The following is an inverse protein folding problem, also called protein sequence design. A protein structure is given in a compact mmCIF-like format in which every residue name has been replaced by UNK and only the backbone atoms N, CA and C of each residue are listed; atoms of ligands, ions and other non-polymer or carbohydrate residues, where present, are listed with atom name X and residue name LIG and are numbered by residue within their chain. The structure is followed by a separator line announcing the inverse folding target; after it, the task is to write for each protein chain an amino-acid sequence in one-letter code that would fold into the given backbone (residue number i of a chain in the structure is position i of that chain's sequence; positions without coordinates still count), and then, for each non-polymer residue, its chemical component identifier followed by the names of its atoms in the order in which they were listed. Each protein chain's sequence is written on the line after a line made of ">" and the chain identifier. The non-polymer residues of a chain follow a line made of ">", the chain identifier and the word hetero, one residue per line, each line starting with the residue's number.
data_IF_083439351633
#
_entry.id   IF_083439351633
#
_cell.length_a   1.000
_cell.length_b   1.000
_cell.length_c   1.000
_cell.angle_alpha   90.00
_cell.angle_beta   90.00
_cell.angle_gamma   90.00
#
_symmetry.space_group_name_H-M   'P 1'
#
loop_
_entity.id
_entity.type
_entity.pdbx_description
1 polymer ?
#
# COMPACT_ATOMS: atom_id res chain seq x y z
N UNK A 1 -26.46 -32.94 -44.73
CA UNK A 1 -26.27 -33.45 -43.18
C UNK A 1 -25.50 -33.27 -42.32
N UNK A 2 -25.81 -31.67 -41.80
CA UNK A 2 -25.29 -30.62 -41.36
C UNK A 2 -24.76 -30.47 -39.66
N UNK A 3 -23.16 -30.81 -39.34
CA UNK A 3 -22.81 -30.29 -38.34
C UNK A 3 -23.27 -30.89 -36.61
N UNK A 4 -21.96 -31.56 -36.58
CA UNK A 4 -21.19 -31.65 -34.91
C UNK A 4 -21.26 -30.37 -34.73
N UNK A 5 -22.00 -30.58 -33.96
CA UNK A 5 -21.64 -29.28 -33.03
C UNK A 5 -21.09 -29.73 -31.81
N UNK A 6 -19.49 -28.99 -31.69
CA UNK A 6 -18.55 -29.03 -30.93
C UNK A 6 -18.41 -28.16 -29.95
N UNK A 7 -19.28 -28.48 -28.46
CA UNK A 7 -19.68 -27.43 -27.18
C UNK A 7 -18.45 -27.32 -26.67
N UNK A 8 -17.60 -26.10 -27.64
CA UNK A 8 -16.38 -25.89 -26.72
C UNK A 8 -16.72 -24.93 -25.51
N UNK A 9 -17.19 -25.95 -24.26
CA UNK A 9 -17.16 -25.10 -23.02
C UNK A 9 -16.21 -24.46 -22.63
N UNK A 10 -16.00 -23.49 -23.01
CA UNK A 10 -14.79 -22.26 -22.66
C UNK A 10 -14.37 -22.50 -20.95
N UNK A 11 -13.97 -23.28 -20.46
CA UNK A 11 -13.60 -23.33 -19.10
C UNK A 11 -12.75 -22.25 -18.49
N UNK A 12 -13.56 -20.91 -18.67
CA UNK A 12 -13.41 -19.55 -17.85
C UNK A 12 -13.81 -19.57 -16.47
N UNK A 13 -13.69 -20.33 -15.53
CA UNK A 13 -13.71 -19.52 -14.09
C UNK A 13 -12.59 -19.52 -13.73
N UNK A 14 -11.46 -18.37 -14.30
CA UNK A 14 -10.38 -17.52 -13.46
C UNK A 14 -11.07 -16.16 -13.35
N UNK A 15 -11.27 -15.99 -12.49
CA UNK A 15 -10.21 -15.62 -11.39
C UNK A 15 -10.78 -15.85 -9.57
N UNK A 16 -9.82 -16.57 -9.03
CA UNK A 16 -9.88 -16.08 -7.23
C UNK A 16 -9.34 -15.61 -7.25
N UNK A 17 -9.88 -14.24 -6.84
CA UNK A 17 -9.19 -13.05 -6.65
C UNK A 17 -8.31 -12.94 -5.81
N UNK A 18 -6.91 -13.13 -5.64
CA UNK A 18 -6.27 -13.43 -4.85
C UNK A 18 -6.22 -12.26 -3.69
N UNK A 19 -6.25 -13.04 -2.13
CA UNK A 19 -6.38 -12.32 -1.35
C UNK A 19 -5.48 -10.94 -1.33
N UNK A 20 -5.62 -10.34 -0.51
CA UNK A 20 -4.99 -8.80 0.46
C UNK A 20 -4.30 -9.59 1.70
N UNK A 21 -2.86 -10.21 1.64
CA UNK A 21 -2.36 -10.33 2.45
C UNK A 21 -1.85 -9.31 3.49
N UNK A 22 -2.55 -9.19 4.38
CA UNK A 22 -2.22 -8.01 5.29
C UNK A 22 -3.16 -8.49 6.57
N UNK A 23 -2.37 -7.77 7.37
CA UNK A 23 -3.43 -7.46 8.75
C UNK A 23 -2.48 -6.57 9.74
N UNK A 24 -3.43 -6.18 10.72
CA UNK A 24 -2.64 -5.13 11.67
C UNK A 24 -2.72 -5.64 12.94
N UNK A 25 -1.56 -5.46 13.62
CA UNK A 25 -1.21 -6.04 15.31
C UNK A 25 -1.99 -5.63 16.15
N UNK A 26 -2.65 -6.61 16.89
CA UNK A 26 -3.19 -6.22 18.01
C UNK A 26 -2.97 -7.28 19.36
N UNK A 27 -3.57 -7.81 20.39
CA UNK A 27 -3.34 -8.26 21.28
C UNK A 27 -3.48 -9.57 20.54
N UNK A 28 -2.09 -10.37 20.80
CA UNK A 28 -1.77 -12.16 20.30
C UNK A 28 -0.72 -11.98 19.19
N UNK A 29 -0.02 -10.98 19.43
CA UNK A 29 0.80 -10.71 17.99
C UNK A 29 1.34 -11.32 17.09
N UNK A 30 1.81 -10.77 15.85
CA UNK A 30 2.66 -11.64 14.72
C UNK A 30 4.21 -11.03 15.73
N UNK A 31 4.52 -11.64 15.55
CA UNK A 31 6.67 -11.09 15.94
C UNK A 31 7.25 -10.48 14.97
N UNK A 32 7.12 -9.41 15.88
CA UNK A 32 8.52 -8.47 15.02
C UNK A 32 7.69 -7.41 14.33
N UNK A 33 6.29 -7.36 14.39
CA UNK A 33 5.17 -5.60 13.65
C UNK A 33 5.45 -5.06 15.60
N UNK A 34 5.22 -3.83 15.09
CA UNK A 34 5.06 -2.80 16.30
C UNK A 34 3.39 -2.84 16.53
N UNK A 35 3.15 -2.43 18.04
CA UNK A 35 1.25 -2.81 18.44
C UNK A 35 0.86 -2.27 17.34
N UNK A 36 1.27 -0.93 17.27
CA UNK A 36 0.06 0.23 16.64
C UNK A 36 0.51 0.05 15.03
N UNK A 37 1.22 -1.03 14.34
CA UNK A 37 0.95 -0.93 13.17
C UNK A 37 0.46 -2.07 11.85
N UNK A 38 0.37 -1.92 10.94
CA UNK A 38 -0.28 -2.88 10.18
C UNK A 38 0.89 -3.07 8.95
N UNK A 39 0.43 -4.56 8.63
CA UNK A 39 1.64 -4.77 7.71
C UNK A 39 0.97 -5.34 5.91
N UNK A 40 1.36 -5.23 5.25
CA UNK A 40 0.45 -5.63 3.57
C UNK A 40 1.97 -6.20 2.92
N UNK A 41 1.11 -7.21 1.95
CA UNK A 41 2.26 -7.76 1.14
C UNK A 41 1.89 -7.83 0.07
N UNK A 42 3.09 -7.32 -0.98
CA UNK A 42 2.70 -7.16 -1.85
C UNK A 42 3.25 -7.71 -3.38
N UNK A 43 3.26 -8.41 -4.25
CA UNK A 43 3.62 -8.80 -5.13
C UNK A 43 3.42 -7.99 -6.57
N UNK A 44 2.85 -6.93 -6.39
CA UNK A 44 3.07 -6.12 -7.52
C UNK A 44 2.11 -4.45 -7.06
N UNK A 45 2.89 -3.45 -7.06
CA UNK A 45 2.79 -2.10 -6.91
C UNK A 45 3.34 -1.03 -7.68
N UNK A 46 3.31 0.04 -8.02
CA UNK A 46 3.72 1.35 -8.37
C UNK A 46 4.46 2.04 -7.58
N UNK A 47 5.50 2.77 -8.36
CA UNK A 47 6.52 4.04 -7.45
C UNK A 47 6.57 4.64 -7.84
N UNK A 48 6.69 5.82 -7.35
CA UNK A 48 7.36 7.28 -7.90
C UNK A 48 7.71 8.50 -6.81
N UNK A 49 8.39 9.23 -7.33
CA UNK A 49 9.12 9.96 -6.55
C UNK A 49 8.42 11.36 -7.15
N UNK A 50 7.66 12.16 -5.91
CA UNK A 50 7.27 13.58 -6.34
C UNK A 50 7.87 14.50 -6.47
N UNK A 51 7.99 15.32 -7.67
CA UNK A 51 9.29 16.19 -7.63
C UNK A 51 8.94 17.54 -6.66
N UNK A 52 9.78 18.42 -6.60
CA UNK A 52 9.80 19.51 -5.39
C UNK A 52 10.41 19.27 -3.59
N UNK A 53 9.79 18.18 -3.31
CA UNK A 53 9.78 17.93 -2.06
C UNK A 53 10.99 15.88 -1.73
N UNK A 54 10.78 15.72 -2.60
CA UNK A 54 11.58 14.39 -2.82
C UNK A 54 11.29 13.18 -2.35
N UNK A 55 9.98 13.20 -1.98
CA UNK A 55 9.07 12.06 -1.47
C UNK A 55 9.14 10.98 -2.91
N UNK A 56 9.25 9.99 -1.74
CA UNK A 56 9.20 8.61 -2.71
C UNK A 56 7.85 7.37 -1.97
N UNK A 57 7.29 7.69 -3.11
CA UNK A 57 5.73 6.43 -2.49
C UNK A 57 5.92 4.87 -3.46
N UNK A 58 4.98 4.39 -2.33
CA UNK A 58 4.76 2.86 -2.80
C UNK A 58 3.09 3.31 -3.35
N UNK A 59 2.18 2.98 -4.72
CA UNK A 59 0.60 2.68 -4.14
C UNK A 59 0.67 1.21 -4.63
N UNK A 60 0.00 0.81 -3.91
CA UNK A 60 -0.69 -0.58 -3.82
C UNK A 60 -1.41 -1.27 -4.68
N UNK A 61 -1.85 0.29 -5.49
CA UNK A 61 -3.60 0.24 -6.43
C UNK A 61 -4.82 -0.78 -5.60
N UNK A 62 -4.80 0.00 -4.04
CA UNK A 62 -6.28 -0.11 -3.58
C UNK A 62 -6.75 0.95 -2.73
N UNK A 63 -7.61 0.45 -2.47
CA UNK A 63 -8.33 2.04 -1.44
C UNK A 63 -8.89 1.39 0.06
N UNK A 64 -8.72 2.08 0.52
CA UNK A 64 -9.23 2.35 2.33
C UNK A 64 -10.70 2.52 2.74
N UNK A 65 -10.99 2.66 3.70
CA UNK A 65 -12.14 3.55 4.06
C UNK A 65 -11.86 3.90 5.43
N UNK A 66 -11.85 4.83 5.78
CA UNK A 66 -11.66 6.25 7.15
C UNK A 66 -12.54 6.75 7.28
N UNK A 67 -13.63 7.29 8.18
CA UNK A 67 -14.48 8.38 8.47
C UNK A 67 -15.18 8.56 7.45
N UNK A 68 -16.18 6.96 7.08
CA UNK A 68 -17.05 7.41 6.25
C UNK A 68 -16.91 7.47 4.66
N UNK A 69 -15.47 7.80 4.37
CA UNK A 69 -14.91 7.82 2.65
C UNK A 69 -14.09 7.30 2.23
N UNK A 70 -14.13 6.75 1.63
CA UNK A 70 -12.99 6.06 0.52
C UNK A 70 -11.64 6.78 0.01
N UNK A 71 -10.44 6.48 -0.05
CA UNK A 71 -9.43 6.74 -0.27
C UNK A 71 -8.61 5.68 -0.94
N UNK A 72 -7.51 6.07 -1.94
CA UNK A 72 -6.44 5.27 -2.22
C UNK A 72 -5.73 5.14 -1.24
N UNK A 73 -4.48 4.44 -0.80
CA UNK A 73 -4.07 4.37 -0.07
C UNK A 73 -2.75 4.48 -0.97
N UNK A 74 -1.67 5.15 -0.46
CA UNK A 74 -0.26 4.86 -0.98
C UNK A 74 0.58 5.37 0.61
N UNK A 75 1.78 4.76 0.54
CA UNK A 75 3.09 4.38 1.43
C UNK A 75 3.97 5.49 0.80
N UNK A 76 4.46 5.73 1.63
CA UNK A 76 6.00 7.03 1.45
C UNK A 76 6.67 7.12 2.51
N UNK A 77 7.73 7.82 1.63
CA UNK A 77 8.76 8.35 2.87
C UNK A 77 9.33 9.80 2.24
N UNK A 78 9.49 10.49 3.23
CA UNK A 78 10.20 11.74 2.89
C UNK A 78 11.75 11.96 2.90
N UNK A 79 12.10 12.51 1.88
CA UNK A 79 13.27 12.67 1.99
C UNK A 79 13.61 13.48 3.07
N UNK A 80 13.31 13.82 4.19
CA UNK A 80 14.21 14.15 5.67
C UNK A 80 14.26 12.90 6.83
N UNK A 81 13.63 11.57 6.28
CA UNK A 81 13.75 10.77 6.22
C UNK A 81 15.24 9.97 6.50
N UNK A 82 16.06 9.77 7.58
CA UNK A 82 17.18 8.58 7.15
C UNK A 82 16.94 7.36 6.93
N UNK A 83 15.74 6.84 7.06
CA UNK A 83 15.33 5.77 6.04
C UNK A 83 15.07 6.22 4.58
N UNK A 84 15.03 6.59 4.33
CA UNK A 84 14.91 7.65 2.74
C UNK A 84 15.60 6.65 1.48
N UNK A 85 16.26 6.63 1.46
CA UNK A 85 17.44 5.74 0.95
C UNK A 85 17.08 4.38 0.87
N UNK A 86 17.54 3.62 1.84
CA UNK A 86 16.75 2.43 2.20
C UNK A 86 15.48 2.15 2.05
N UNK A 87 14.90 2.47 2.06
CA UNK A 87 13.41 2.08 1.49
C UNK A 87 13.28 2.20 -0.28
N UNK A 88 13.62 3.79 -0.91
CA UNK A 88 13.87 3.45 -1.94
C UNK A 88 14.45 2.43 -2.89
N UNK A 89 15.78 2.14 -1.78
CA UNK A 89 16.58 1.05 -3.20
C UNK A 89 15.86 -0.49 -2.30
N UNK A 90 14.90 -0.23 -1.51
CA UNK A 90 14.60 -2.01 -1.51
C UNK A 90 13.65 -2.30 -1.91
N UNK A 91 12.50 -0.91 -2.35
CA UNK A 91 11.50 -0.84 -3.07
C UNK A 91 11.79 -1.79 -4.78
N UNK A 92 12.66 -0.53 -4.88
CA UNK A 92 13.18 -0.80 -6.75
C UNK A 92 13.64 -2.22 -6.71
N UNK A 93 14.59 -2.34 -5.92
CA UNK A 93 14.95 -4.11 -5.73
C UNK A 93 13.81 -5.20 -5.75
N UNK A 94 12.91 -4.56 -4.69
CA UNK A 94 11.62 -6.15 -4.99
C UNK A 94 11.15 -6.25 -6.15
N UNK A 95 10.45 -4.75 -6.60
CA UNK A 95 10.45 -4.59 -8.08
C UNK A 95 10.66 -4.98 -9.06
N UNK A 96 12.19 -4.54 -9.37
CA UNK A 96 13.11 -5.20 -10.47
C UNK A 96 13.04 -6.59 -10.41
N UNK A 97 13.63 -7.39 -9.33
CA UNK A 97 13.64 -8.90 -9.11
C UNK A 97 11.96 -9.44 -9.20
N UNK A 98 11.08 -9.09 -8.84
CA UNK A 98 9.39 -9.15 -9.01
C UNK A 98 9.05 -9.91 -7.62
N UNK A 99 10.09 -9.61 -6.39
CA UNK A 99 9.94 -10.24 -5.36
C UNK A 99 8.68 -9.56 -4.31
N UNK A 100 7.76 -10.40 -3.73
CA UNK A 100 6.79 -9.87 -3.02
C UNK A 100 7.60 -8.93 -1.80
N UNK A 101 6.82 -8.02 -1.63
CA UNK A 101 7.69 -6.58 -0.46
C UNK A 101 6.46 -6.86 0.50
N UNK A 102 7.10 -7.06 1.82
CA UNK A 102 6.02 -6.15 2.75
C UNK A 102 6.45 -4.85 3.44
N UNK A 103 5.64 -4.40 3.50
CA UNK A 103 5.49 -3.04 4.08
C UNK A 103 4.96 -2.76 5.73
N UNK A 104 5.38 -2.43 6.48
CA UNK A 104 5.23 -1.87 7.91
C UNK A 104 4.82 -0.69 7.99
N UNK A 105 3.25 -0.28 8.16
CA UNK A 105 2.91 1.32 8.52
C UNK A 105 2.14 1.33 9.64
N UNK A 106 1.98 2.65 9.81
CA UNK A 106 0.83 3.18 10.92
C UNK A 106 -0.32 2.82 11.02
N UNK A 107 -1.42 1.84 12.12
CA UNK A 107 -2.49 1.53 12.07
C UNK A 107 -3.65 2.65 12.04
N UNK A 108 -4.07 3.15 11.08
CA UNK A 108 -4.58 4.46 10.74
C UNK A 108 -6.09 4.03 11.60
N UNK A 109 -6.30 3.30 11.76
CA UNK A 109 -8.23 2.54 12.37
C UNK A 109 -7.82 3.11 13.94
N UNK A 110 -6.42 2.93 14.85
CA UNK A 110 -6.28 3.67 15.79
C UNK A 110 -5.26 4.33 15.82
N UNK A 111 -4.21 5.12 15.19
CA UNK A 111 -3.84 6.30 15.65
C UNK A 111 -4.23 7.68 14.79
N UNK A 112 -3.93 9.16 15.05
CA UNK A 112 -4.09 9.51 14.73
C UNK A 112 -4.09 10.07 13.14
N UNK A 113 -5.08 10.43 12.37
CA UNK A 113 -4.96 10.73 11.09
C UNK A 113 -4.79 11.91 10.96
N UNK A 114 -3.81 12.41 10.05
CA UNK A 114 -3.56 14.20 10.23
C UNK A 114 -3.80 14.37 8.74
N UNK A 115 -4.14 15.64 8.53
CA UNK A 115 -4.11 16.40 7.36
C UNK A 115 -3.18 16.57 6.14
N UNK A 116 -2.53 16.14 5.20
CA UNK A 116 -1.47 15.98 4.37
C UNK A 116 -1.71 16.99 4.00
N UNK A 117 -2.72 18.33 3.76
CA UNK A 117 -1.89 19.58 3.51
C UNK A 117 -1.62 20.24 3.99
N UNK A 118 -1.35 20.22 5.55
CA UNK A 118 -0.46 20.34 6.59
C UNK A 118 0.51 20.33 6.80
N UNK A 119 1.30 18.83 5.37
CA UNK A 119 2.55 19.01 5.33
C UNK A 119 2.35 16.85 6.05
N UNK A 120 2.86 16.33 5.21
CA UNK A 120 2.91 14.62 5.72
C UNK A 120 4.48 14.74 6.96
N UNK A 121 4.15 13.49 7.72
CA UNK A 121 4.94 13.21 8.71
C UNK A 121 5.43 11.83 8.51
N UNK A 122 6.18 11.43 9.04
CA UNK A 122 7.09 10.22 9.56
C UNK A 122 6.26 9.39 10.70
N UNK A 123 5.67 9.83 11.03
CA UNK A 123 4.44 9.16 12.57
C UNK A 123 3.00 8.41 12.33
N UNK A 124 2.73 9.30 11.64
CA UNK A 124 0.95 9.12 11.49
C UNK A 124 0.67 9.69 9.82
N UNK A 125 -0.26 8.73 9.69
CA UNK A 125 -1.12 8.41 8.28
C UNK A 125 -1.86 9.63 8.23
N UNK A 126 -1.83 10.49 6.96
CA UNK A 126 -2.55 11.41 6.94
C UNK A 126 -3.34 10.97 5.29
N UNK A 127 -4.39 12.27 5.35
CA UNK A 127 -5.34 12.03 4.35
C UNK A 127 -5.01 13.67 3.37
N UNK A 128 -5.63 13.45 2.46
CA UNK A 128 -5.94 14.88 1.53
C UNK A 128 -7.29 14.38 0.57
N UNK A 129 -7.97 16.03 0.17
CA UNK A 129 -9.26 15.62 -0.63
C UNK A 129 -8.48 16.20 -2.44
N UNK A 130 -9.22 15.97 -3.18
CA UNK A 130 -9.06 16.45 -4.41
C UNK A 130 -9.08 17.70 -4.52
N UNK A 131 -9.09 18.71 -5.70
CA UNK A 131 -9.57 19.96 -6.12
C UNK A 131 -10.78 20.14 -5.99
N UNK A 132 -11.76 19.24 -6.24
CA UNK A 132 -13.24 19.43 -6.16
C UNK A 132 -13.95 19.25 -4.25
N UNK A 133 -12.96 18.77 -3.72
CA UNK A 133 -13.16 18.71 -2.22
C UNK A 133 -13.57 16.69 -1.84
N UNK A 134 -13.38 16.25 -2.54
CA UNK A 134 -13.86 14.15 -1.99
C UNK A 134 -12.45 13.78 -1.45
N UNK A 135 -12.96 13.16 -0.86
CA UNK A 135 -11.21 12.42 -0.71
C UNK A 135 -10.36 11.37 -1.81
N UNK A 136 -9.35 11.93 -2.13
CA UNK A 136 -8.04 11.52 -2.52
C UNK A 136 -7.46 10.25 -2.01
N UNK A 137 -6.59 10.53 -1.17
CA UNK A 137 -5.54 9.59 -1.03
C UNK A 137 -5.90 9.71 0.63
N UNK A 138 -5.12 8.55 1.34
CA UNK A 138 -4.75 7.86 2.82
C UNK A 138 -3.00 7.88 2.57
N UNK A 139 -2.13 8.80 3.27
CA UNK A 139 -1.09 8.35 2.75
C UNK A 139 -0.49 8.26 4.34
N UNK A 140 -0.17 6.81 4.02
CA UNK A 140 0.84 6.20 5.24
C UNK A 140 2.38 6.41 5.50
N UNK A 141 3.25 6.62 6.68
CA UNK A 141 4.64 6.84 6.60
C UNK A 141 4.89 5.04 6.12
N UNK A 142 6.04 4.71 5.62
CA UNK A 142 6.49 3.39 5.99
C UNK A 142 7.71 3.36 7.03
N UNK A 143 7.36 2.39 7.39
CA UNK A 143 7.90 2.13 9.30
C UNK A 143 8.78 1.26 8.75
N UNK A 144 8.42 0.44 7.71
CA UNK A 144 9.90 -0.97 7.45
C UNK A 144 9.44 -1.34 6.12
N UNK A 145 10.12 -1.88 5.50
CA UNK A 145 9.83 -2.16 4.14
C UNK A 145 11.20 -3.66 4.22
N UNK A 146 10.70 -4.74 3.87
CA UNK A 146 11.24 -6.01 3.49
C UNK A 146 11.11 -6.73 1.90
N UNK A 147 12.17 -7.16 1.67
CA UNK A 147 11.63 -7.85 0.54
C UNK A 147 11.66 -9.89 1.20
N UNK A 148 10.34 -10.00 0.55
CA UNK A 148 10.32 -12.13 1.00
C UNK A 148 10.69 -12.61 -0.17
N UNK A 149 11.54 -13.84 0.40
CA UNK A 149 11.72 -14.97 -0.15
C UNK A 149 10.73 -15.85 -1.15
#
# INVERSE_FOLDING_TARGET
>A
MDKIRIIFVVLFLSVIFSHAEGGCSGNGQISGIPIQSCYERQSSFYMGIQAGDGMFFIDPGKSVQYGGKTYWLRFFVTSASRAYNQIQALAQTGYATRSPVEIIYPNYATTTVTNANAGLNDANCSTNTDNAGNAAYMYCPIQALSILE
#
